data_IF_659768353967
#
_entry.id   IF_659768353967
#
_cell.length_a   1.000
_cell.length_b   1.000
_cell.length_c   1.000
_cell.angle_alpha   90.00
_cell.angle_beta   90.00
_cell.angle_gamma   90.00
#
_symmetry.space_group_name_H-M   'P 1'
#
loop_
_entity.id
_entity.type
_entity.pdbx_description
1 polymer ?
#
# COMPACT_ATOMS: atom_id res chain seq x y z
N UNK A 1 4.94 9.35 12.72
CA UNK A 1 6.00 8.77 12.47
C UNK A 1 6.12 7.38 11.47
N UNK A 2 6.59 7.95 10.14
CA UNK A 2 7.32 6.97 8.93
C UNK A 2 7.99 5.82 9.52
N UNK A 3 7.39 4.57 9.89
CA UNK A 3 7.81 3.45 9.52
C UNK A 3 8.55 2.51 8.54
N UNK A 4 9.34 1.57 8.66
CA UNK A 4 10.40 0.35 7.92
C UNK A 4 9.92 -0.47 8.26
N UNK A 5 10.14 -1.41 7.55
CA UNK A 5 10.43 -3.10 8.15
C UNK A 5 11.42 -3.57 7.21
N UNK A 6 12.25 -4.40 7.68
CA UNK A 6 13.16 -4.89 6.60
C UNK A 6 13.15 -6.67 7.04
N UNK A 7 11.67 -6.98 6.11
CA UNK A 7 11.57 -8.16 6.02
C UNK A 7 10.61 -8.15 4.68
N UNK A 8 10.03 -9.44 4.22
CA UNK A 8 9.20 -9.69 3.26
C UNK A 8 8.11 -9.90 4.35
N UNK A 9 6.82 -9.52 4.32
CA UNK A 9 5.76 -9.95 4.53
C UNK A 9 4.62 -9.90 3.74
N UNK A 10 3.88 -10.90 3.79
CA UNK A 10 2.61 -11.05 3.09
C UNK A 10 1.45 -10.03 2.72
N UNK A 11 0.73 -9.71 2.60
CA UNK A 11 -0.12 -8.79 2.37
C UNK A 11 -1.14 -9.03 3.46
N UNK A 12 -1.55 -10.33 4.29
CA UNK A 12 -2.56 -10.86 5.33
C UNK A 12 -1.85 -10.49 6.53
N UNK A 13 -0.54 -10.72 6.69
CA UNK A 13 0.71 -10.72 8.07
C UNK A 13 0.28 -9.12 8.24
N UNK A 14 0.53 -8.18 7.02
CA UNK A 14 0.34 -6.31 7.09
C UNK A 14 -1.05 -6.12 7.54
N UNK A 15 -2.00 -6.39 6.66
CA UNK A 15 -3.64 -6.05 7.53
C UNK A 15 -3.57 -6.52 8.27
N UNK A 16 -3.28 -7.97 9.12
CA UNK A 16 -4.01 -8.14 10.53
C UNK A 16 -3.24 -7.41 11.01
N UNK A 17 -2.45 -6.30 10.93
CA UNK A 17 -1.66 -5.89 12.14
C UNK A 17 -2.40 -4.18 12.33
N UNK A 18 -3.34 -4.60 11.43
CA UNK A 18 -4.30 -2.78 11.80
C UNK A 18 -5.18 -2.99 12.28
N UNK A 19 -5.89 -4.57 12.61
CA UNK A 19 -6.85 -4.47 13.80
C UNK A 19 -7.94 -4.11 13.02
N UNK A 20 -8.49 -4.52 11.98
CA UNK A 20 -9.29 -4.15 10.79
C UNK A 20 -9.72 -2.38 10.11
N UNK A 21 -8.47 -2.00 10.85
CA UNK A 21 -9.13 -0.24 10.84
C UNK A 21 -9.23 -0.30 9.42
N UNK A 22 -7.91 -1.11 8.49
CA UNK A 22 -8.18 -0.76 7.02
C UNK A 22 -9.39 -1.01 6.14
N UNK A 23 -10.32 -1.28 6.83
CA UNK A 23 -11.53 -2.01 6.52
C UNK A 23 -12.47 -0.12 6.42
N UNK A 24 -12.52 0.39 7.17
CA UNK A 24 -12.94 2.08 7.26
C UNK A 24 -12.25 2.68 6.03
N UNK A 25 -11.50 2.35 5.30
CA UNK A 25 -10.99 3.06 3.91
C UNK A 25 -11.22 2.52 2.64
N UNK A 26 -11.74 3.49 1.74
CA UNK A 26 -10.97 2.67 0.51
C UNK A 26 -9.35 2.46 -0.44
N UNK A 27 -8.99 1.60 -0.97
CA UNK A 27 -7.66 1.63 -1.42
C UNK A 27 -7.33 1.92 -2.67
N UNK A 28 -6.59 2.82 -2.93
CA UNK A 28 -5.70 2.85 -4.74
C UNK A 28 -4.13 1.88 -4.88
N UNK A 29 -4.31 0.95 -5.44
CA UNK A 29 -3.85 0.43 -5.46
C UNK A 29 -2.91 0.76 -7.01
N UNK A 30 -1.64 0.88 -6.85
CA UNK A 30 -0.73 0.96 -8.27
C UNK A 30 0.43 0.92 -8.29
N UNK A 31 1.31 0.60 -9.63
CA UNK A 31 2.57 0.01 -9.20
C UNK A 31 2.95 -1.17 -8.94
N UNK A 32 1.85 -2.13 -9.16
CA UNK A 32 2.07 -3.45 -8.71
C UNK A 32 2.75 -4.09 -9.50
N UNK A 33 3.61 -5.08 -8.78
CA UNK A 33 4.73 -5.76 -8.93
C UNK A 33 4.51 -7.61 -7.95
N UNK A 34 4.59 -8.60 -8.30
CA UNK A 34 4.69 -9.81 -8.05
C UNK A 34 3.28 -10.49 -8.31
N UNK A 35 2.87 -11.42 -7.76
CA UNK A 35 1.92 -12.50 -8.14
C UNK A 35 0.41 -12.17 -7.75
N UNK A 36 -0.26 -11.81 -8.75
CA UNK A 36 -1.54 -10.93 -8.55
C UNK A 36 -2.47 -11.57 -9.83
N UNK A 37 -3.21 -12.95 -10.05
CA UNK A 37 -3.94 -13.45 -11.26
C UNK A 37 -5.03 -12.73 -11.37
N UNK A 38 -5.38 -12.58 -12.99
CA UNK A 38 -6.51 -11.58 -13.32
C UNK A 38 -7.65 -12.07 -12.75
N UNK A 39 -8.02 -13.83 -12.17
CA UNK A 39 -8.95 -14.29 -11.26
C UNK A 39 -9.41 -13.06 -10.38
N UNK A 40 -8.64 -12.38 -9.53
CA UNK A 40 -9.01 -11.37 -8.87
C UNK A 40 -9.46 -10.21 -8.99
N UNK A 41 -10.10 -9.72 -10.52
CA UNK A 41 -10.06 -8.73 -10.73
C UNK A 41 -11.39 -8.14 -10.33
N UNK A 42 -12.70 -9.43 -10.13
CA UNK A 42 -13.62 -8.70 -9.27
C UNK A 42 -13.89 -9.03 -8.12
N UNK A 43 -13.09 -8.69 -7.47
CA UNK A 43 -12.33 -8.15 -5.97
C UNK A 43 -12.29 -6.70 -6.43
N UNK A 44 -12.18 -5.90 -7.48
CA UNK A 44 -12.50 -4.54 -7.50
C UNK A 44 -13.62 -3.95 -7.48
N UNK A 45 -13.70 -2.88 -7.14
CA UNK A 45 -15.07 -1.57 -7.36
C UNK A 45 -14.50 -1.37 -8.83
N UNK A 46 -13.81 -0.85 -8.98
CA UNK A 46 -13.20 -0.22 -10.07
C UNK A 46 -11.38 -0.51 -10.46
N UNK A 47 -11.17 -0.62 -11.92
CA UNK A 47 -9.66 -1.02 -12.64
C UNK A 47 -9.21 -0.26 -13.90
N UNK A 48 -8.03 -0.01 -14.14
CA UNK A 48 -7.26 -0.16 -15.33
C UNK A 48 -6.38 -0.52 -15.40
N UNK A 49 -6.18 -1.43 -16.64
CA UNK A 49 -5.16 -2.03 -17.21
C UNK A 49 -4.52 -2.31 -18.44
N UNK A 50 -3.66 -1.75 -18.52
CA UNK A 50 -2.91 -1.30 -19.55
C UNK A 50 -1.96 -2.37 -20.37
N UNK A 51 -1.83 -2.67 -21.92
CA UNK A 51 -1.46 -3.72 -21.91
C UNK A 51 0.51 -3.68 -22.24
N UNK A 52 1.31 -2.75 -21.62
CA UNK A 52 2.50 -3.09 -21.36
C UNK A 52 2.89 -2.99 -20.00
N UNK A 53 2.62 -4.30 -19.57
CA UNK A 53 3.08 -4.67 -17.87
C UNK A 53 2.05 -4.48 -16.88
N UNK A 54 2.37 -4.84 -15.70
CA UNK A 54 1.56 -4.42 -14.69
C UNK A 54 1.92 -2.90 -14.22
N UNK A 55 3.23 -3.11 -14.60
CA UNK A 55 3.66 -1.26 -14.21
C UNK A 55 2.84 -0.26 -15.00
N UNK A 56 2.02 0.52 -14.33
CA UNK A 56 0.91 1.64 -14.67
C UNK A 56 -0.22 0.85 -14.29
N UNK A 57 -0.70 -0.36 -14.37
CA UNK A 57 -2.38 -0.63 -13.86
C UNK A 57 -2.69 0.09 -12.51
N UNK A 58 -3.78 0.25 -12.49
CA UNK A 58 -4.82 1.25 -11.54
C UNK A 58 -5.65 0.42 -10.41
N UNK A 59 -5.93 0.23 -9.63
CA UNK A 59 -6.83 -0.64 -8.91
C UNK A 59 -7.39 0.36 -7.55
N UNK A 60 -9.40 0.21 -7.72
CA UNK A 60 -10.15 0.81 -6.49
C UNK A 60 -10.57 -0.59 -5.79
N UNK A 61 -10.17 -0.59 -4.78
CA UNK A 61 -10.87 -1.52 -3.49
C UNK A 61 -11.02 -1.17 -2.29
N UNK A 62 -12.07 -2.19 -2.12
CA UNK A 62 -13.06 -1.62 -0.09
C UNK A 62 -12.08 -2.53 0.60
N UNK A 63 -11.55 -1.54 2.01
CA UNK A 63 -10.71 -2.53 2.49
C UNK A 63 -11.52 -3.96 3.17
N UNK A 64 -12.55 -4.27 2.88
CA UNK A 64 -12.96 -5.16 3.06
C UNK A 64 -12.90 -6.12 2.06
N UNK A 65 -12.93 -6.09 0.89
CA UNK A 65 -12.84 -6.93 0.02
C UNK A 65 -11.15 -6.67 -0.09
N UNK A 66 -10.35 -5.98 0.06
CA UNK A 66 -8.46 -6.46 0.31
C UNK A 66 -8.44 -7.22 1.36
N UNK A 67 -8.98 -6.96 2.63
CA UNK A 67 -8.97 -8.15 3.69
C UNK A 67 -9.07 -9.45 2.76
N UNK A 68 -10.29 -9.40 2.23
CA UNK A 68 -10.83 -10.92 1.39
C UNK A 68 -9.85 -11.34 0.19
N UNK A 69 -8.90 -10.49 -0.71
CA UNK A 69 -8.04 -10.78 -1.40
C UNK A 69 -6.67 -11.04 -0.60
N UNK A 70 -6.28 -10.50 0.61
CA UNK A 70 -5.51 -10.51 1.36
C UNK A 70 -5.03 -12.33 1.90
N UNK A 71 -6.30 -12.74 1.86
CA UNK A 71 -6.36 -14.24 2.17
C UNK A 71 -6.50 -15.58 1.25
N UNK A 72 -5.33 -14.70 -0.21
CA UNK A 72 -5.22 -15.71 -1.06
C UNK A 72 -3.72 -15.81 -1.29
N UNK A 73 -4.08 -17.30 -1.26
CA UNK A 73 -2.38 -18.49 -1.55
C UNK A 73 -1.88 -18.28 -2.18
N UNK A 74 -1.83 -17.27 -3.43
CA UNK A 74 -1.38 -17.09 -4.60
C UNK A 74 -0.87 -15.39 -4.68
N UNK A 75 -0.98 -14.81 -3.53
CA UNK A 75 -0.91 -13.92 -4.07
C UNK A 75 0.01 -12.95 -3.36
N UNK A 76 1.04 -12.15 -3.56
CA UNK A 76 2.07 -11.36 -3.10
C UNK A 76 2.70 -10.49 -4.18
N UNK A 77 3.36 -8.96 -3.34
CA UNK A 77 3.71 -7.61 -3.77
C UNK A 77 4.71 -8.01 -4.02
N UNK A 78 5.85 -7.92 -4.65
CA UNK A 78 7.53 -7.72 -5.22
C UNK A 78 7.46 -6.12 -4.60
N UNK A 79 6.44 -5.22 -5.96
CA UNK A 79 6.67 -3.93 -6.03
C UNK A 79 4.96 -3.23 -5.63
N UNK A 80 4.81 -2.08 -4.95
CA UNK A 80 3.38 -1.72 -5.02
C UNK A 80 2.98 -0.66 -4.08
N UNK A 81 2.31 0.46 -4.44
CA UNK A 81 1.37 1.41 -3.45
C UNK A 81 0.25 0.93 -3.04
N UNK A 82 -0.35 0.70 -1.93
CA UNK A 82 -1.38 0.93 -1.49
C UNK A 82 -2.11 2.61 -0.84
N UNK A 83 -2.34 2.94 -1.40
CA UNK A 83 -2.67 4.47 -0.49
C UNK A 83 -4.33 4.09 0.14
N UNK A 84 -4.72 4.57 0.82
CA UNK A 84 -5.83 4.66 1.93
C UNK A 84 -6.35 6.08 1.49
N UNK A 85 -7.93 6.11 1.90
CA UNK A 85 -8.81 6.99 0.97
C UNK A 85 -10.19 6.86 2.17
N UNK A 86 -10.04 8.00 2.78
CA UNK A 86 -11.78 8.28 3.37
C UNK A 86 -13.14 7.59 2.43
N UNK A 87 -13.30 6.77 3.20
CA UNK A 87 -14.61 5.65 2.64
C UNK A 87 -16.23 6.63 1.93
N UNK A 88 -15.92 7.65 2.35
CA UNK A 88 -16.84 8.50 1.41
C UNK A 88 -15.74 9.42 -0.19
N UNK A 89 -14.80 9.15 -0.09
CA UNK A 89 -14.05 9.28 -1.31
C UNK A 89 -14.19 8.66 -2.32
N UNK A 90 -14.80 8.95 -3.23
CA UNK A 90 -14.48 8.13 -4.78
C UNK A 90 -13.50 9.14 -5.80
N UNK A 91 -12.67 8.20 -6.28
CA UNK A 91 -11.68 8.93 -6.95
C UNK A 91 -12.08 8.16 -8.48
N UNK A 92 -12.05 8.77 -10.03
CA UNK A 92 -12.50 8.38 -11.07
C UNK A 92 -10.99 7.92 -11.74
N UNK A 93 -10.51 6.65 -11.83
CA UNK A 93 -9.66 6.09 -12.05
C UNK A 93 -9.21 6.79 -13.47
N UNK A 94 -9.89 6.88 -14.37
CA UNK A 94 -9.76 7.85 -15.70
C UNK A 94 -9.00 9.32 -15.43
N UNK A 95 -8.89 10.09 -14.38
CA UNK A 95 -8.90 11.12 -14.22
C UNK A 95 -7.29 11.57 -13.51
N UNK A 96 -7.21 10.62 -12.77
CA UNK A 96 -5.66 9.88 -11.77
C UNK A 96 -4.84 10.82 -12.54
N UNK A 97 -4.32 12.39 -11.87
CA UNK A 97 -3.31 13.46 -12.05
C UNK A 97 -1.96 12.19 -11.23
N UNK A 98 -2.48 12.35 -10.04
CA UNK A 98 -1.34 11.44 -9.12
C UNK A 98 -1.48 9.81 -8.95
N UNK A 99 -0.69 9.10 -9.91
CA UNK A 99 0.00 7.99 -9.54
C UNK A 99 1.43 7.58 -9.04
N UNK A 100 1.16 7.08 -7.99
CA UNK A 100 2.15 6.59 -7.03
C UNK A 100 2.42 5.59 -7.29
N UNK A 101 3.81 5.47 -6.94
CA UNK A 101 4.95 3.95 -7.64
C UNK A 101 5.74 3.82 -6.23
N UNK A 102 6.21 3.02 -6.29
CA UNK A 102 7.27 2.22 -5.50
C UNK A 102 8.57 2.00 -6.37
N UNK A 103 8.62 1.61 -7.51
CA UNK A 103 9.81 1.04 -8.33
C UNK A 103 10.37 2.51 -8.52
N UNK A 104 12.01 2.19 -7.79
CA UNK A 104 12.73 3.61 -8.05
C UNK A 104 12.55 4.64 -7.39
N UNK A 105 11.33 5.01 -6.95
CA UNK A 105 11.02 6.27 -6.24
C UNK A 105 11.77 6.84 -5.06
N UNK A 106 12.36 8.29 -5.10
CA UNK A 106 13.37 8.99 -4.48
C UNK A 106 12.42 9.15 -3.53
N UNK A 107 11.61 9.77 -3.41
CA UNK A 107 10.80 10.13 -2.34
C UNK A 107 10.49 9.65 -1.43
N UNK A 108 10.73 8.25 -1.21
CA UNK A 108 10.75 7.64 0.24
C UNK A 108 12.31 7.76 0.40
N UNK A 109 13.38 8.16 -0.07
CA UNK A 109 14.88 7.87 0.45
C UNK A 109 14.89 9.71 0.72
N UNK A 110 14.41 10.33 0.96
CA UNK A 110 14.51 11.56 1.34
C UNK A 110 14.38 11.83 3.43
N UNK A 111 15.19 13.28 3.84
CA UNK A 111 15.09 13.14 5.62
C UNK A 111 13.52 12.82 5.44
N UNK A 112 12.59 13.05 5.09
CA UNK A 112 11.32 12.75 5.41
C UNK A 112 10.50 12.87 4.62
N UNK A 113 10.28 10.93 4.28
CA UNK A 113 9.09 11.19 2.83
C UNK A 113 7.87 11.72 3.40
N UNK A 114 6.88 11.59 2.93
CA UNK A 114 5.45 12.06 2.34
C UNK A 114 4.64 11.05 1.45
N UNK A 115 4.08 10.69 2.11
CA UNK A 115 2.51 10.18 0.71
C UNK A 115 1.85 11.04 -0.43
N UNK A 116 2.06 10.10 -1.21
CA UNK A 116 2.18 10.75 -2.59
C UNK A 116 1.02 11.34 -3.02
N UNK A 117 0.07 10.23 -3.10
CA UNK A 117 -1.37 11.14 -3.28
C UNK A 117 -1.91 12.07 -2.46
N UNK A 118 -2.32 13.59 -2.50
CA UNK A 118 -2.71 14.22 -1.51
C UNK A 118 -4.28 14.22 -0.86
N UNK A 119 -4.94 13.47 -1.38
CA UNK A 119 -6.21 12.79 -0.72
C UNK A 119 -6.00 11.46 -0.12
N UNK A 120 -4.57 10.65 0.13
CA UNK A 120 -4.36 9.98 0.64
C UNK A 120 -4.01 10.41 2.13
N UNK A 121 -4.54 9.91 3.14
CA UNK A 121 -3.99 9.38 4.46
C UNK A 121 -3.10 8.14 5.26
N UNK A 122 -3.16 7.44 4.65
CA UNK A 122 -2.09 6.14 4.78
C UNK A 122 -1.38 5.79 2.97
N UNK A 123 -0.45 5.49 3.51
CA UNK A 123 0.24 4.51 1.58
C UNK A 123 1.21 3.67 2.54
N UNK A 124 1.17 2.57 2.27
CA UNK A 124 2.06 1.19 2.41
C UNK A 124 2.44 0.87 1.09
N UNK A 125 3.82 0.77 1.45
CA UNK A 125 4.66 0.41 0.61
C UNK A 125 5.45 -0.88 -0.02
N UNK A 126 5.08 -1.73 -0.31
CA UNK A 126 6.31 -2.90 -0.87
C UNK A 126 7.31 -2.25 -1.55
N UNK A 127 8.00 -3.02 -1.13
CA UNK A 127 9.85 -2.70 -2.25
C UNK A 127 10.28 -3.46 -2.21
N UNK A 128 10.88 -4.19 -3.23
CA UNK A 128 11.71 -4.83 -4.09
C UNK A 128 11.21 -6.76 -3.05
N UNK A 129 10.72 -6.53 -2.39
CA UNK A 129 10.50 -7.70 -1.71
C UNK A 129 11.20 -7.63 -0.25
N UNK A 130 12.00 -6.74 -0.15
CA UNK A 130 13.08 -6.35 0.98
C UNK A 130 12.13 -5.50 2.21
N UNK A 131 12.09 -4.40 1.67
CA UNK A 131 11.32 -3.28 2.59
C UNK A 131 9.53 -3.52 2.30
N UNK A 132 8.84 -2.62 4.11
CA UNK A 132 7.97 -2.12 4.10
C UNK A 132 7.46 -0.79 4.49
N UNK A 133 7.12 -0.14 3.77
CA UNK A 133 6.88 1.27 4.06
C UNK A 133 5.78 1.87 4.54
N UNK A 134 5.76 2.03 5.62
CA UNK A 134 4.47 2.75 6.12
C UNK A 134 4.26 3.97 6.92
N UNK A 135 3.62 5.13 5.90
CA UNK A 135 3.47 6.34 6.27
C UNK A 135 2.08 6.90 6.12
N UNK A 136 2.06 7.45 7.08
CA UNK A 136 0.42 7.33 7.78
C UNK A 136 -0.03 8.08 8.62
N UNK A 137 -1.14 9.43 8.18
CA UNK A 137 -1.54 10.15 8.99
C UNK A 137 -2.67 9.71 10.21
N UNK A 138 -2.63 8.17 9.81
CA UNK A 138 -3.84 7.63 11.47
C UNK A 138 -2.12 6.50 12.12
N UNK A 139 -2.53 7.44 13.53
CA UNK A 139 -1.29 7.05 14.53
C UNK A 139 -2.26 5.96 15.11
N UNK A 140 -3.37 5.38 15.16
CA UNK A 140 -3.42 3.99 15.67
C UNK A 140 -3.34 2.75 14.68
N UNK A 141 -3.60 3.26 13.11
CA UNK A 141 -2.57 1.94 12.08
C UNK A 141 -1.38 2.13 12.66
N UNK A 142 -0.52 3.33 12.95
CA UNK A 142 0.87 2.78 13.02
C UNK A 142 1.30 2.45 14.42
N UNK A 143 0.54 2.53 14.99
CA UNK A 143 0.84 2.34 16.60
C UNK A 143 0.73 0.57 16.29
N UNK A 144 -0.81 0.24 15.87
CA UNK A 144 -0.95 -1.39 15.84
C UNK A 144 -0.11 -1.76 14.83
N UNK A 145 0.22 -1.73 13.76
CA UNK A 145 2.10 -2.22 13.15
C UNK A 145 2.83 -2.26 13.98
N UNK A 146 3.13 -1.01 14.45
CA UNK A 146 4.96 -1.44 15.55
C UNK A 146 4.54 -2.53 16.37
N UNK A 147 3.53 -2.34 17.30
CA UNK A 147 3.13 -3.39 18.11
C UNK A 147 3.13 -4.82 17.67
N UNK A 148 2.77 -4.97 16.23
CA UNK A 148 3.04 -6.50 15.76
C UNK A 148 3.99 -6.88 15.50
N UNK A 149 5.07 -5.77 14.61
CA UNK A 149 6.74 -6.18 14.30
C UNK A 149 7.47 -5.26 14.82
N UNK A 150 8.02 -5.80 16.15
CA UNK A 150 9.05 -5.31 17.22
C UNK A 150 10.23 -5.08 16.79
N UNK A 151 10.53 -5.25 15.38
CA UNK A 151 11.94 -4.98 14.36
C UNK A 151 11.40 -3.95 13.38
N UNK A 152 10.54 -3.45 13.96
CA UNK A 152 10.37 -1.95 13.08
C UNK A 152 11.42 -0.76 13.49
N UNK A 153 11.67 0.52 12.10
CA UNK A 153 12.51 1.30 12.25
C UNK A 153 11.71 2.70 12.19
N UNK A 154 11.91 3.47 12.39
CA UNK A 154 12.24 4.96 12.55
C UNK A 154 12.71 5.51 10.65
N UNK A 155 11.53 5.37 9.99
CA UNK A 155 12.17 5.90 8.26
C UNK A 155 12.34 6.98 8.06
N UNK A 156 12.29 7.78 9.13
CA UNK A 156 12.78 9.24 8.95
C UNK A 156 14.25 9.54 9.47
N UNK A 157 14.53 8.75 10.67
CA UNK A 157 15.60 8.00 10.84
C UNK A 157 16.68 7.39 10.07
N UNK A 158 16.25 6.29 9.62
CA UNK A 158 16.57 5.21 8.67
C UNK A 158 17.49 6.38 7.94
N UNK A 159 16.54 6.82 6.71
CA UNK A 159 17.03 8.08 6.19
C UNK A 159 18.53 8.94 6.23
N UNK A 160 18.00 9.58 7.56
CA UNK A 160 19.41 9.95 7.71
C UNK A 160 20.51 9.87 8.03
N UNK A 161 21.07 8.68 7.85
CA UNK A 161 21.85 8.05 8.12
C UNK A 161 23.12 7.97 7.61
#
# INVERSE_FOLDING_TARGET
MNTILESFYDLKEILSSFNNLHEKYNWLLTDLDGSFPDKYLDYFTDYRIYNNGTSGNTYWITGEKLTKLANKEDIYFIWGVFSAFDKKETINLDMLKEEPYADGNPGFWIETPTIQHPKAIIELVFWDSSLILLLSKDEEISRNLRNKFTKWKDLDKYNNK
#
